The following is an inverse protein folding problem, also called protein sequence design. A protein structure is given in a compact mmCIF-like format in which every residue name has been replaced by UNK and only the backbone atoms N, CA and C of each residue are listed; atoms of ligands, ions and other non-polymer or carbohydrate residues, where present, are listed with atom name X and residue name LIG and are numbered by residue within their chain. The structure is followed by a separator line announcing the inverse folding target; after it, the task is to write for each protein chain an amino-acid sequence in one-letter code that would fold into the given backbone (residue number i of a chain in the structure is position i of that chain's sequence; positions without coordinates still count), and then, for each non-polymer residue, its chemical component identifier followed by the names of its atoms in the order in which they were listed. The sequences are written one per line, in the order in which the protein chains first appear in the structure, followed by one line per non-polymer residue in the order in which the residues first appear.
data_IF_693996361734
#
_entry.id   IF_693996361734
#
_cell.length_a   1.000
_cell.length_b   1.000
_cell.length_c   1.000
_cell.angle_alpha   90.00
_cell.angle_beta   90.00
_cell.angle_gamma   90.00
#
_symmetry.space_group_name_H-M   'P 1'
#
loop_
_entity.id
_entity.type
_entity.pdbx_description
1 polymer ?
#
# COMPACT_ATOMS: atom_id res chain seq x y z
N UNK A 1 -7.64 9.68 -40.67
CA UNK A 1 -6.95 8.77 -40.42
C UNK A 1 -5.37 8.99 -39.81
N UNK A 2 -4.49 9.08 -40.48
CA UNK A 2 -2.86 9.13 -40.24
C UNK A 2 -2.75 10.33 -39.23
N UNK A 3 -3.19 11.89 -39.24
CA UNK A 3 -3.29 12.32 -38.45
C UNK A 3 -3.10 12.04 -36.82
N UNK A 4 -4.62 11.47 -36.72
CA UNK A 4 -5.37 11.03 -35.56
C UNK A 4 -5.14 10.30 -35.28
N UNK A 5 -4.00 8.72 -35.78
CA UNK A 5 -3.75 8.18 -34.85
C UNK A 5 -2.23 8.05 -34.68
N UNK A 6 -1.39 9.58 -35.85
CA UNK A 6 -0.03 9.73 -35.04
C UNK A 6 -0.14 10.67 -33.80
N UNK A 7 -1.26 11.38 -33.07
CA UNK A 7 -1.77 12.26 -31.82
C UNK A 7 -1.96 11.43 -31.30
N UNK A 8 -2.71 9.94 -31.09
CA UNK A 8 -3.53 9.15 -30.43
C UNK A 8 -1.80 8.44 -29.57
N UNK A 9 -1.30 7.91 -30.65
CA UNK A 9 0.33 7.59 -30.55
C UNK A 9 1.61 8.44 -29.68
N UNK A 10 1.46 9.63 -29.58
CA UNK A 10 2.21 10.72 -28.93
C UNK A 10 1.74 10.72 -27.51
N UNK A 11 0.21 11.15 -27.01
CA UNK A 11 -0.55 11.08 -26.17
C UNK A 11 -0.03 10.28 -25.02
N UNK A 12 -0.83 9.27 -26.00
CA UNK A 12 -0.06 7.50 -25.24
C UNK A 12 1.38 7.16 -24.99
N UNK A 13 2.54 7.38 -25.78
CA UNK A 13 3.72 7.55 -25.39
C UNK A 13 4.29 8.35 -23.89
N UNK A 14 3.88 10.01 -24.20
CA UNK A 14 4.56 10.70 -23.18
C UNK A 14 3.39 10.49 -21.78
N UNK A 15 2.14 9.75 -21.70
CA UNK A 15 1.16 9.92 -20.74
C UNK A 15 1.95 9.32 -19.11
N UNK A 16 2.76 8.17 -19.53
CA UNK A 16 3.67 7.43 -18.25
C UNK A 16 4.42 8.44 -17.62
N UNK A 17 5.02 9.47 -18.39
CA UNK A 17 6.16 10.43 -17.94
C UNK A 17 5.69 11.17 -17.28
N UNK A 18 4.20 11.93 -18.07
CA UNK A 18 3.49 13.04 -17.05
C UNK A 18 2.88 12.37 -15.73
N UNK A 19 2.32 11.41 -15.86
CA UNK A 19 2.16 10.35 -14.43
C UNK A 19 2.92 10.17 -13.63
N UNK A 20 4.33 10.09 -13.78
CA UNK A 20 5.39 9.41 -12.66
C UNK A 20 6.04 11.10 -12.21
N UNK A 21 5.71 12.22 -13.28
CA UNK A 21 5.73 13.50 -12.31
C UNK A 21 5.10 14.27 -11.96
N UNK A 22 3.84 13.60 -12.29
CA UNK A 22 2.77 14.50 -11.46
C UNK A 22 2.91 13.60 -9.86
N UNK A 23 3.25 12.43 -10.07
CA UNK A 23 2.94 11.60 -8.43
C UNK A 23 4.24 11.72 -8.03
N UNK A 24 5.24 12.41 -8.67
CA UNK A 24 6.88 13.11 -7.61
C UNK A 24 7.43 11.71 -7.55
N UNK A 25 7.28 10.69 -8.40
CA UNK A 25 7.96 9.45 -8.18
C UNK A 25 9.31 9.38 -9.76
N UNK A 26 10.63 8.87 -9.86
CA UNK A 26 11.27 8.23 -10.51
C UNK A 26 10.22 7.47 -11.71
N UNK A 27 10.66 7.66 -13.05
CA UNK A 27 10.33 6.77 -13.94
C UNK A 27 10.34 5.18 -13.80
N UNK A 28 11.22 4.99 -13.25
CA UNK A 28 12.39 3.91 -13.46
C UNK A 28 11.52 3.10 -12.24
N UNK A 29 10.95 3.32 -11.39
CA UNK A 29 9.49 3.24 -10.47
C UNK A 29 8.34 2.69 -10.63
N UNK A 30 7.85 3.37 -11.70
CA UNK A 30 6.66 3.04 -12.14
C UNK A 30 6.77 1.31 -12.99
N UNK A 31 5.46 0.63 -12.26
CA UNK A 31 5.65 -0.58 -13.03
C UNK A 31 5.29 -1.16 -14.94
N UNK A 32 6.15 -1.92 -15.27
CA UNK A 32 5.72 -1.63 -16.86
C UNK A 32 4.44 -2.44 -17.17
N UNK A 33 3.57 -2.86 -16.32
CA UNK A 33 2.43 -3.29 -16.28
C UNK A 33 1.73 -2.18 -16.17
N UNK A 34 1.79 -1.20 -15.69
CA UNK A 34 1.01 0.02 -15.56
C UNK A 34 1.10 1.23 -16.76
N UNK A 35 2.78 1.44 -16.78
CA UNK A 35 3.04 2.18 -18.05
C UNK A 35 2.00 1.42 -19.66
N UNK A 36 2.18 0.50 -19.61
CA UNK A 36 1.35 -0.33 -20.70
C UNK A 36 -0.21 -0.12 -20.47
N UNK A 37 -0.29 -0.05 -19.52
CA UNK A 37 -2.27 -0.04 -19.32
C UNK A 37 -3.02 1.52 -19.42
N UNK A 38 -1.68 2.55 -19.15
CA UNK A 38 -1.88 4.17 -19.16
C UNK A 38 -1.68 4.33 -20.59
N UNK A 39 -0.40 3.48 -21.21
CA UNK A 39 -0.18 4.10 -22.58
C UNK A 39 -1.57 3.10 -23.48
N UNK A 40 -2.40 2.31 -23.32
CA UNK A 40 -3.28 1.72 -23.63
C UNK A 40 -4.53 2.49 -23.66
N UNK A 41 -4.72 3.05 -22.26
CA UNK A 41 -5.88 3.92 -22.01
C UNK A 41 -5.90 5.12 -22.69
N UNK A 42 -4.98 5.80 -22.56
CA UNK A 42 -4.79 7.54 -23.21
C UNK A 42 -4.76 7.16 -24.70
N UNK A 43 -4.56 6.14 -25.31
CA UNK A 43 -4.51 5.75 -26.56
C UNK A 43 -5.77 5.97 -27.23
N UNK A 44 -6.13 4.60 -26.23
CA UNK A 44 -7.74 4.22 -26.36
C UNK A 44 -9.01 5.43 -26.14
N UNK A 45 -8.61 6.34 -25.51
CA UNK A 45 -9.93 7.63 -25.26
C UNK A 45 -9.51 8.60 -26.35
N UNK A 46 -8.16 8.96 -26.87
CA UNK A 46 -7.63 9.96 -27.54
C UNK A 46 -8.13 9.93 -28.87
N UNK A 47 -8.08 8.26 -28.98
CA UNK A 47 -8.17 7.65 -30.38
C UNK A 47 -10.00 7.73 -30.81
N UNK A 48 -10.85 7.08 -29.83
CA UNK A 48 -12.43 7.20 -29.54
C UNK A 48 -12.73 8.55 -29.77
N UNK A 49 -12.38 9.67 -28.96
CA UNK A 49 -12.89 11.06 -29.42
C UNK A 49 -12.29 11.33 -30.62
N UNK A 50 -11.21 11.37 -31.24
CA UNK A 50 -10.61 11.92 -32.35
C UNK A 50 -11.69 11.19 -33.35
N UNK A 51 -11.66 10.25 -33.50
CA UNK A 51 -12.84 8.97 -34.67
C UNK A 51 -14.49 9.74 -34.47
N UNK A 52 -14.87 10.09 -33.84
CA UNK A 52 -15.91 10.66 -33.27
C UNK A 52 -16.17 11.73 -33.60
N UNK A 53 -15.13 13.52 -33.80
CA UNK A 53 -15.10 14.28 -33.96
C UNK A 53 -14.58 14.10 -35.44
N UNK A 54 -14.44 13.60 -36.05
CA UNK A 54 -13.76 12.73 -37.41
C UNK A 54 -14.91 12.77 -38.05
N UNK A 55 -15.92 11.33 -37.56
CA UNK A 55 -17.65 11.67 -38.16
C UNK A 55 -18.62 12.81 -38.11
N UNK A 56 -18.41 13.58 -36.85
CA UNK A 56 -19.21 14.41 -36.87
C UNK A 56 -18.86 15.56 -38.13
N UNK A 57 -17.87 15.86 -38.16
CA UNK A 57 -17.11 17.07 -38.76
C UNK A 57 -17.43 16.69 -40.61
N UNK A 58 -16.86 15.22 -40.75
CA UNK A 58 -17.40 14.67 -41.97
C UNK A 58 -18.78 14.75 -42.74
N UNK A 59 -19.73 14.23 -41.49
CA UNK A 59 -21.41 15.04 -41.77
C UNK A 59 -21.78 16.58 -42.03
N UNK A 60 -21.04 17.48 -41.72
CA UNK A 60 -21.21 18.89 -41.90
C UNK A 60 -20.42 18.68 -43.21
N UNK A 61 -19.99 18.19 -44.12
CA UNK A 61 -19.95 18.56 -45.80
C UNK A 61 -18.16 19.05 -45.29
N UNK A 62 -17.69 19.51 -44.26
CA UNK A 62 -16.48 20.04 -44.08
C UNK A 62 -14.85 19.86 -44.89
N UNK A 63 -14.07 20.38 -45.19
CA UNK A 63 -12.80 20.30 -46.49
C UNK A 63 -12.25 18.53 -45.67
N UNK A 64 -12.05 18.15 -46.35
CA UNK A 64 -11.46 17.11 -45.84
C UNK A 64 -10.08 17.30 -45.02
N UNK A 65 -8.63 18.02 -45.39
CA UNK A 65 -7.67 18.75 -44.87
C UNK A 65 -8.24 19.16 -43.33
N UNK A 66 -8.80 19.85 -43.73
CA UNK A 66 -9.43 20.82 -42.41
C UNK A 66 -10.18 19.89 -41.36
N UNK A 67 -11.10 19.20 -41.74
CA UNK A 67 -11.78 18.12 -41.21
C UNK A 67 -10.71 17.16 -40.32
N UNK A 68 -9.63 16.67 -40.94
CA UNK A 68 -8.86 15.61 -40.71
C UNK A 68 -7.09 16.32 -39.52
N UNK A 69 -7.23 17.34 -39.95
CA UNK A 69 -6.81 18.15 -38.64
C UNK A 69 -7.51 19.03 -37.63
N UNK A 70 -8.54 19.13 -37.33
CA UNK A 70 -9.87 19.87 -36.36
C UNK A 70 -9.45 18.76 -35.48
N UNK A 71 -10.19 17.63 -35.68
CA UNK A 71 -10.31 15.89 -35.33
C UNK A 71 -8.95 15.25 -34.61
N UNK A 72 -7.90 15.83 -35.71
CA UNK A 72 -6.42 16.03 -34.67
C UNK A 72 -6.22 16.62 -33.54
N UNK A 73 -6.29 17.63 -33.86
CA UNK A 73 -6.22 19.14 -32.55
C UNK A 73 -7.00 18.69 -31.63
N UNK A 74 -8.29 18.31 -31.69
CA UNK A 74 -9.72 18.31 -30.53
C UNK A 74 -9.10 16.74 -29.82
N UNK A 75 -8.37 15.80 -30.49
CA UNK A 75 -8.06 14.68 -29.79
C UNK A 75 -7.08 14.91 -28.73
N UNK A 76 -6.12 15.65 -29.43
CA UNK A 76 -4.99 15.72 -28.10
C UNK A 76 -5.05 16.87 -27.57
N UNK A 77 -6.12 17.53 -27.46
CA UNK A 77 -6.43 18.43 -26.10
C UNK A 77 -7.18 17.59 -25.41
N UNK A 78 -7.96 17.17 -26.17
CA UNK A 78 -9.13 15.94 -25.24
C UNK A 78 -7.98 15.24 -24.35
N UNK A 79 -7.20 14.29 -25.56
CA UNK A 79 -6.72 13.13 -24.76
C UNK A 79 -5.63 13.65 -24.04
N UNK A 80 -4.88 14.94 -23.97
CA UNK A 80 -4.28 15.25 -22.98
C UNK A 80 -4.57 15.64 -21.78
N UNK A 81 -5.98 16.34 -21.41
CA UNK A 81 -6.85 16.90 -20.31
C UNK A 81 -6.87 15.79 -19.49
N UNK A 82 -7.87 14.90 -20.46
CA UNK A 82 -7.74 13.45 -19.62
C UNK A 82 -6.82 12.73 -18.55
N UNK A 83 -5.69 12.89 -19.97
CA UNK A 83 -4.14 11.74 -19.23
C UNK A 83 -3.85 13.39 -17.92
N UNK A 84 -3.89 14.12 -17.91
CA UNK A 84 -3.52 15.56 -16.80
C UNK A 84 -4.64 15.29 -15.68
N UNK A 85 -6.01 14.88 -16.13
CA UNK A 85 -7.11 14.87 -15.18
C UNK A 85 -6.61 13.91 -14.44
N UNK A 86 -6.93 12.29 -14.98
CA UNK A 86 -6.33 11.24 -14.48
C UNK A 86 -4.98 11.33 -13.47
N UNK A 87 -3.99 11.72 -14.13
CA UNK A 87 -2.71 11.97 -12.91
C UNK A 87 -3.12 12.63 -12.35
N UNK A 88 -3.63 13.77 -11.81
CA UNK A 88 -3.67 14.57 -10.86
C UNK A 88 -4.63 13.93 -9.86
N UNK A 89 -5.48 13.49 -10.05
CA UNK A 89 -6.32 12.25 -9.40
C UNK A 89 -5.68 11.54 -7.96
N UNK A 90 -6.26 11.68 -6.87
CA UNK A 90 -4.77 11.06 -5.86
C UNK A 90 -3.66 10.96 -6.41
N UNK A 91 -3.24 11.96 -6.38
CA UNK A 91 -1.70 12.02 -7.01
C UNK A 91 -0.46 11.06 -5.67
N UNK A 92 -1.62 12.02 -4.75
CA UNK A 92 -0.93 11.73 -3.48
C UNK A 92 -0.75 10.24 -3.23
N UNK A 93 -1.66 9.57 -3.00
CA UNK A 93 -1.49 8.47 -2.37
C UNK A 93 -1.11 7.51 -3.44
N UNK A 94 -1.20 7.69 -5.15
CA UNK A 94 -0.70 6.59 -6.25
C UNK A 94 0.77 6.73 -5.78
N UNK A 95 1.38 8.05 -6.17
CA UNK A 95 2.49 8.26 -5.71
C UNK A 95 3.39 7.25 -4.67
N UNK A 96 3.28 7.81 -3.16
CA UNK A 96 3.25 7.22 -2.44
C UNK A 96 2.97 5.56 -2.22
N UNK A 97 1.77 5.10 -2.75
CA UNK A 97 1.86 3.54 -2.94
C UNK A 97 3.26 2.97 -4.22
N UNK A 98 3.52 3.88 -5.33
CA UNK A 98 4.34 3.16 -5.97
C UNK A 98 6.26 3.16 -5.07
N UNK A 99 6.37 4.71 -4.15
CA UNK A 99 7.13 4.27 -3.25
C UNK A 99 7.44 3.43 -2.22
N UNK A 100 6.64 3.18 -1.65
CA UNK A 100 6.12 2.11 -0.83
C UNK A 100 6.39 0.47 -1.23
N UNK A 101 6.24 0.34 -2.45
CA UNK A 101 6.40 -0.66 -3.04
C UNK A 101 7.72 -1.24 -3.79
N UNK A 102 8.91 0.26 -3.57
CA UNK A 102 10.20 -0.08 -3.56
C UNK A 102 11.10 -0.18 -2.58
N UNK A 103 9.80 -0.51 -1.52
CA UNK A 103 10.72 -0.87 0.22
C UNK A 103 11.42 -2.23 -0.01
N UNK A 104 10.69 -2.67 -0.34
CA UNK A 104 10.94 -4.35 -0.84
C UNK A 104 12.21 -4.48 -1.56
N UNK A 105 12.78 -3.55 -2.14
CA UNK A 105 14.00 -3.61 -3.51
C UNK A 105 14.90 -3.48 -2.80
N UNK A 106 16.62 -4.26 -2.22
CA UNK A 106 17.50 -3.70 -2.05
C UNK A 106 18.20 -2.34 -2.74
N UNK A 107 18.61 -2.35 -3.89
CA UNK A 107 18.93 -1.08 -3.90
C UNK A 107 18.61 0.15 -4.34
N UNK A 108 16.87 -0.02 -4.08
CA UNK A 108 16.07 0.83 -4.09
C UNK A 108 15.61 1.42 -2.90
N UNK A 109 15.77 1.09 -1.64
CA UNK A 109 14.93 0.93 -0.64
C UNK A 109 15.41 2.65 0.22
N UNK A 110 16.63 2.70 -0.09
CA UNK A 110 16.85 4.27 0.80
C UNK A 110 16.65 4.97 -0.03
N UNK A 111 16.53 4.78 -1.28
CA UNK A 111 15.99 6.29 -1.81
C UNK A 111 14.45 6.50 -1.93
N UNK A 112 13.85 5.24 -1.72
CA UNK A 112 12.40 5.09 -1.49
C UNK A 112 12.23 5.62 -0.47
N UNK A 113 12.97 5.25 0.73
CA UNK A 113 12.58 6.02 2.15
C UNK A 113 12.86 7.21 2.52
N UNK A 114 13.72 7.55 2.08
CA UNK A 114 14.11 8.82 1.96
C UNK A 114 12.98 10.10 0.71
N UNK A 115 12.65 9.60 0.02
CA UNK A 115 11.40 10.49 -1.16
C UNK A 115 10.00 10.01 0.13
N UNK A 116 9.89 8.85 0.78
CA UNK A 116 8.31 8.82 1.48
C UNK A 116 9.11 9.50 2.12
N UNK A 117 9.91 10.06 3.09
CA UNK A 117 9.80 10.85 4.47
C UNK A 117 10.05 12.04 4.12
N UNK A 118 10.74 12.58 2.74
CA UNK A 118 10.26 14.05 2.66
C UNK A 118 9.49 14.77 2.07
N UNK A 119 8.27 13.51 1.69
CA UNK A 119 6.91 13.72 1.03
C UNK A 119 5.97 14.24 1.75
N UNK A 120 6.61 12.93 3.30
CA UNK A 120 5.60 13.23 4.68
C UNK A 120 5.94 14.35 5.21
N UNK A 121 7.47 14.65 5.20
CA UNK A 121 7.47 16.12 6.31
C UNK A 121 6.93 17.29 5.16
N UNK A 122 7.11 17.43 4.01
CA UNK A 122 6.18 19.02 3.06
C UNK A 122 5.17 18.63 3.36
N UNK A 123 4.08 17.46 3.36
CA UNK A 123 2.82 17.65 3.68
C UNK A 123 2.16 17.63 5.38
N UNK A 124 3.22 17.98 6.08
CA UNK A 124 3.25 18.21 7.14
C UNK A 124 3.39 19.61 7.35
N UNK A 125 3.98 20.05 6.77
CA UNK A 125 4.47 21.64 6.78
C UNK A 125 3.38 22.76 6.00
N UNK A 126 2.54 21.84 5.01
CA UNK A 126 1.71 22.68 4.25
C UNK A 126 -0.05 22.05 4.42
N UNK A 127 0.08 20.90 4.63
CA UNK A 127 -1.86 20.26 4.64
C UNK A 127 -1.49 18.97 5.59
N UNK A 128 -1.70 19.72 6.72
CA UNK A 128 -2.18 18.33 8.02
C UNK A 128 -3.09 17.27 7.79
N UNK A 129 -3.95 17.64 6.77
CA UNK A 129 -4.83 16.58 6.73
C UNK A 129 -4.68 15.45 5.56
N UNK A 130 -3.70 15.97 4.59
CA UNK A 130 -2.94 15.36 3.93
C UNK A 130 -1.94 14.84 4.50
N UNK A 131 -1.29 15.41 5.22
CA UNK A 131 -0.25 14.49 6.09
C UNK A 131 -1.02 13.21 6.96
N UNK A 132 -1.20 13.50 7.71
CA UNK A 132 -2.42 12.27 8.85
C UNK A 132 -2.94 11.17 7.30
N UNK A 133 -3.16 11.27 6.04
CA UNK A 133 -3.90 10.70 5.17
C UNK A 133 -2.54 9.91 4.76
N UNK A 134 -1.52 10.74 4.63
CA UNK A 134 0.06 9.83 4.18
C UNK A 134 0.67 8.97 4.83
N UNK A 135 0.62 9.77 6.68
CA UNK A 135 1.20 9.11 7.27
C UNK A 135 0.56 7.69 7.75
N UNK A 136 -0.49 7.84 7.75
CA UNK A 136 -1.65 6.47 7.66
C UNK A 136 -1.60 5.41 6.85
N UNK A 137 -1.18 5.79 6.16
CA UNK A 137 -0.96 4.97 4.38
C UNK A 137 0.38 4.52 4.09
N UNK A 138 1.26 4.77 5.05
CA UNK A 138 2.58 4.55 4.55
C UNK A 138 3.39 4.18 5.84
N UNK A 139 2.38 4.01 6.85
CA UNK A 139 3.07 3.45 8.18
C UNK A 139 3.17 2.04 8.16
N UNK A 140 2.23 1.29 7.60
CA UNK A 140 2.79 -0.14 7.43
C UNK A 140 3.25 -0.57 6.94
N UNK A 141 3.46 0.06 5.62
CA UNK A 141 4.91 -0.42 4.69
C UNK A 141 6.53 0.48 5.23
N UNK A 142 5.69 1.18 5.97
CA UNK A 142 8.00 1.50 6.87
C UNK A 142 7.96 0.37 7.72
N UNK A 143 7.01 0.12 8.69
CA UNK A 143 7.27 -0.81 9.54
C UNK A 143 7.64 -2.35 9.01
N UNK A 144 6.71 -2.35 7.87
CA UNK A 144 7.32 -4.02 7.87
C UNK A 144 8.54 -4.21 6.80
N UNK A 145 9.01 -2.65 6.66
CA UNK A 145 10.87 -2.56 5.88
C UNK A 145 11.54 -1.95 6.97
N UNK A 146 11.16 -2.11 8.18
CA UNK A 146 12.08 -1.99 9.62
C UNK A 146 12.81 -0.66 9.42
N UNK A 147 11.47 0.13 8.79
CA UNK A 147 11.65 1.86 9.25
C UNK A 147 11.05 2.59 10.16
N UNK A 148 11.08 1.69 11.41
CA UNK A 148 9.80 2.11 12.31
C UNK A 148 10.02 3.46 12.90
N UNK A 149 11.62 3.78 13.11
CA UNK A 149 11.72 5.09 13.67
C UNK A 149 10.74 6.37 12.79
N UNK A 150 11.14 6.55 11.18
CA UNK A 150 10.13 6.73 10.79
C UNK A 150 8.89 7.01 10.36
N UNK A 151 8.43 5.79 10.89
CA UNK A 151 6.95 5.22 11.08
C UNK A 151 5.77 6.12 12.26
N UNK A 152 6.63 5.95 13.33
CA UNK A 152 6.81 6.22 14.28
C UNK A 152 6.45 7.93 14.53
N UNK A 153 7.43 8.58 14.11
CA UNK A 153 8.06 9.91 13.66
C UNK A 153 6.50 10.75 13.14
N UNK A 154 6.34 10.70 12.04
CA UNK A 154 5.17 10.82 11.09
C UNK A 154 3.66 10.34 12.06
N UNK A 155 3.43 9.15 12.21
CA UNK A 155 2.59 8.88 13.16
C UNK A 155 2.24 9.96 14.76
N UNK A 156 3.27 10.15 15.08
CA UNK A 156 3.26 10.77 16.58
C UNK A 156 2.96 12.23 16.62
N UNK A 157 3.41 13.03 14.98
CA UNK A 157 2.95 14.20 14.46
C UNK A 157 1.67 14.15 14.22
N UNK A 158 0.71 13.69 14.33
CA UNK A 158 -0.83 13.31 13.89
C UNK A 158 -1.30 13.99 14.82
N UNK A 159 -1.97 15.17 14.95
CA UNK A 159 -2.94 15.85 15.80
C UNK A 159 -4.38 15.05 15.94
N UNK A 160 -4.75 14.49 17.25
CA UNK A 160 -5.38 13.62 16.92
C UNK A 160 -7.16 14.09 16.63
N UNK A 161 -7.33 15.54 17.18
CA UNK A 161 -8.52 16.80 17.19
C UNK A 161 -8.88 16.53 15.51
N UNK A 162 -7.78 16.26 14.45
CA UNK A 162 -7.95 16.23 13.18
C UNK A 162 -8.58 14.83 12.25
N UNK A 163 -7.85 13.84 13.40
CA UNK A 163 -8.95 12.70 13.41
C UNK A 163 -10.28 12.51 13.15
N UNK A 164 -10.82 11.50 12.21
CA UNK A 164 -11.93 11.14 12.66
C UNK A 164 -11.78 9.82 13.80
N UNK A 165 -13.14 9.28 14.51
CA UNK A 165 -12.77 7.96 15.42
C UNK A 165 -12.14 7.09 14.91
N UNK A 166 -12.19 6.57 13.90
CA UNK A 166 -11.71 5.23 13.25
C UNK A 166 -10.20 5.74 12.38
N UNK A 167 -10.17 6.70 12.18
CA UNK A 167 -8.28 7.47 11.79
C UNK A 167 -7.27 7.89 13.04
N UNK A 168 -8.26 7.88 14.10
CA UNK A 168 -7.03 8.18 15.46
C UNK A 168 -7.21 6.60 15.97
N UNK A 169 -7.76 5.75 15.83
CA UNK A 169 -8.38 4.02 15.81
C UNK A 169 -7.24 3.30 15.13
N UNK A 170 -7.38 3.81 13.51
CA UNK A 170 -6.36 3.03 13.19
C UNK A 170 -4.32 3.87 13.14
N UNK A 171 -4.53 5.18 13.57
CA UNK A 171 -3.38 5.73 14.40
C UNK A 171 -2.73 4.97 15.07
N UNK A 172 -3.26 4.68 16.13
CA UNK A 172 -3.27 3.84 17.49
C UNK A 172 -2.87 2.15 16.94
N UNK A 173 -3.66 2.08 16.65
CA UNK A 173 -3.20 0.40 16.26
C UNK A 173 -1.50 0.51 15.10
N UNK A 174 -1.95 1.36 14.31
CA UNK A 174 0.07 1.45 13.75
C UNK A 174 0.96 1.88 14.42
N UNK A 175 0.46 2.92 15.43
CA UNK A 175 1.32 3.15 16.29
C UNK A 175 2.17 1.85 17.13
N UNK A 176 1.45 1.03 17.72
CA UNK A 176 1.16 -0.47 18.11
C UNK A 176 1.75 -0.95 17.69
N UNK A 177 1.87 -1.25 16.26
CA UNK A 177 2.45 -2.02 15.28
C UNK A 177 3.78 -1.66 15.01
N UNK A 178 4.31 -0.57 15.16
CA UNK A 178 5.68 -0.21 15.48
C UNK A 178 6.34 -0.60 16.38
N UNK A 179 5.67 -0.24 17.91
CA UNK A 179 6.57 -0.88 19.17
C UNK A 179 6.71 -2.31 19.52
N UNK A 180 5.43 -2.84 18.58
CA UNK A 180 5.96 -4.68 18.72
C UNK A 180 6.67 -4.87 17.61
N UNK A 181 7.00 -4.17 17.07
CA UNK A 181 8.22 -4.03 16.21
C UNK A 181 9.52 -4.17 17.18
N UNK A 182 9.42 -3.07 17.49
CA UNK A 182 10.91 -3.11 18.43
C UNK A 182 11.06 -3.63 19.90
N UNK A 183 9.58 -4.42 20.07
CA UNK A 183 9.69 -5.02 21.22
C UNK A 183 9.13 -4.31 22.58
N UNK A 184 8.48 -3.43 22.03
CA UNK A 184 7.93 -2.48 23.09
C UNK A 184 6.81 -2.98 23.75
N UNK A 185 5.94 -3.50 23.98
CA UNK A 185 4.86 -4.19 24.48
C UNK A 185 3.92 -3.60 25.29
N UNK A 186 4.44 -3.10 26.38
CA UNK A 186 3.55 -2.18 27.48
C UNK A 186 3.39 -0.86 26.57
N UNK A 187 3.96 -0.47 25.52
CA UNK A 187 3.89 0.83 24.85
C UNK A 187 2.79 0.64 23.82
N UNK A 188 2.70 -0.88 23.45
CA UNK A 188 1.84 -0.98 22.18
C UNK A 188 0.60 -1.82 22.79
N UNK A 189 0.38 -2.08 23.87
CA UNK A 189 -0.63 -2.29 24.89
C UNK A 189 -0.92 -0.69 25.16
N UNK A 190 -0.47 0.08 25.46
CA UNK A 190 -0.79 1.67 25.80
C UNK A 190 -1.55 1.77 24.83
N UNK A 191 -0.72 2.37 23.66
CA UNK A 191 -0.69 3.16 22.49
C UNK A 191 -2.95 2.18 21.79
N UNK A 192 -3.19 0.91 22.03
CA UNK A 192 -4.17 -0.08 21.79
C UNK A 192 -5.37 0.20 22.45
N UNK A 193 -4.75 0.86 24.00
CA UNK A 193 -6.18 1.25 25.29
C UNK A 193 -6.69 2.30 24.52
N UNK A 194 -5.94 3.43 24.54
CA UNK A 194 -5.90 4.40 24.33
C UNK A 194 -6.55 4.96 23.20
N UNK A 195 -6.91 4.16 22.22
CA UNK A 195 -7.42 3.88 20.73
C UNK A 195 -8.90 4.16 21.08
N UNK A 196 -9.64 5.11 20.04
CA UNK A 196 -11.05 5.18 20.01
C UNK A 196 -11.48 3.42 19.38
N UNK A 197 -12.28 3.07 20.56
CA UNK A 197 -13.16 1.54 20.09
C UNK A 197 -15.02 1.61 21.21
N UNK A 198 -15.33 1.16 20.12
CA UNK A 198 -15.53 0.21 18.70
C UNK A 198 -15.92 1.87 17.67
N UNK A 199 -15.48 1.28 16.33
CA UNK A 199 -15.30 2.32 15.39
C UNK A 199 -15.88 1.33 14.37
N UNK A 200 -15.54 1.27 13.32
CA UNK A 200 -15.73 0.37 12.01
C UNK A 200 -15.43 -0.83 11.85
N UNK A 201 -16.13 -1.87 11.61
CA UNK A 201 -15.55 -3.32 11.27
C UNK A 201 -14.17 -3.62 11.05
N UNK A 202 -14.14 -2.58 9.63
CA UNK A 202 -12.31 -2.95 9.36
C UNK A 202 -11.37 -2.58 10.42
N UNK A 203 -11.35 -1.31 10.38
CA UNK A 203 -10.64 -0.90 11.70
C UNK A 203 -10.18 -1.25 13.18
N UNK A 204 -11.54 -1.80 13.45
CA UNK A 204 -11.49 -2.66 14.55
C UNK A 204 -10.62 -4.00 14.75
N UNK A 205 -11.45 -4.92 13.48
CA UNK A 205 -10.53 -6.16 13.00
C UNK A 205 -9.28 -5.99 12.97
N UNK A 206 -8.75 -4.86 12.73
CA UNK A 206 -7.04 -4.69 12.78
C UNK A 206 -6.73 -4.01 14.41
N UNK A 207 -7.28 -3.77 14.75
CA UNK A 207 -7.05 -3.37 16.37
C UNK A 207 -7.32 -4.65 17.09
N UNK A 208 -8.23 -5.31 16.76
CA UNK A 208 -7.73 -6.80 17.67
C UNK A 208 -6.86 -8.37 17.31
N UNK A 209 -6.97 -7.79 15.77
CA UNK A 209 -5.91 -8.87 16.07
C UNK A 209 -4.73 -8.53 16.16
N UNK A 210 -4.03 -7.21 16.51
CA UNK A 210 -3.04 -6.69 16.73
C UNK A 210 -3.03 -6.39 18.62
N UNK A 211 -4.02 -6.76 19.48
CA UNK A 211 -4.00 -6.59 20.59
C UNK A 211 -3.66 -8.60 20.14
N UNK A 212 -4.36 -9.08 19.90
CA UNK A 212 -4.44 -10.84 19.90
C UNK A 212 -2.69 -10.95 19.50
N UNK A 213 -1.89 -10.57 19.30
CA UNK A 213 -0.57 -10.29 18.52
C UNK A 213 -0.01 -9.95 19.85
N UNK A 214 -0.44 -9.09 20.63
CA UNK A 214 0.36 -8.58 21.97
C UNK A 214 -0.29 -9.52 23.11
N UNK A 215 -1.36 -9.94 23.29
CA UNK A 215 -1.57 -10.98 23.89
C UNK A 215 -0.60 -12.39 24.60
N UNK A 216 -0.75 -12.56 22.78
CA UNK A 216 -0.39 -13.93 22.72
C UNK A 216 1.39 -14.60 23.12
N UNK A 217 1.98 -13.24 22.74
CA UNK A 217 3.52 -12.78 23.09
C UNK A 217 3.75 -13.05 24.59
N UNK A 218 2.91 -12.64 24.93
CA UNK A 218 2.33 -11.84 26.51
C UNK A 218 1.69 -13.48 27.50
N UNK A 219 1.86 -14.71 26.33
CA UNK A 219 1.36 -15.76 27.30
C UNK A 219 -0.01 -15.72 27.37
N UNK A 220 -0.88 -14.72 26.92
CA UNK A 220 -2.34 -14.57 26.94
C UNK A 220 -3.03 -15.41 25.51
N UNK A 221 -2.59 -17.03 25.38
CA UNK A 221 -3.12 -17.67 24.39
C UNK A 221 -4.98 -17.45 24.19
N UNK A 222 -5.40 -17.49 24.93
CA UNK A 222 -7.00 -18.17 25.18
C UNK A 222 -7.41 -16.97 25.17
N UNK A 223 -7.01 -15.49 25.19
CA UNK A 223 -7.56 -14.15 25.27
C UNK A 223 -7.32 -13.81 23.93
N UNK A 224 -6.08 -14.03 23.12
CA UNK A 224 -5.87 -13.85 21.69
C UNK A 224 -7.05 -14.72 21.41
N UNK A 225 -7.02 -16.17 21.05
CA UNK A 225 -8.00 -17.05 20.09
C UNK A 225 -9.54 -16.16 20.05
N UNK A 226 -10.02 -15.65 21.52
CA UNK A 226 -11.42 -15.17 21.49
C UNK A 226 -10.99 -14.09 20.76
N UNK A 227 -10.51 -13.24 20.45
CA UNK A 227 -10.19 -11.84 19.64
C UNK A 227 -9.71 -12.47 18.30
N UNK A 228 -9.52 -13.49 18.14
CA UNK A 228 -9.06 -13.75 16.27
C UNK A 228 -10.42 -14.71 15.94
N UNK A 229 -11.09 -15.27 16.59
CA UNK A 229 -12.60 -15.95 16.21
C UNK A 229 -13.32 -15.12 16.60
N UNK A 230 -13.80 -13.62 16.87
CA UNK A 230 -14.81 -12.61 16.74
C UNK A 230 -14.25 -12.40 15.58
N UNK A 231 -13.14 -11.87 14.92
CA UNK A 231 -12.73 -11.72 13.75
C UNK A 231 -12.51 -12.14 12.60
N UNK A 232 -13.12 -13.57 12.81
CA UNK A 232 -13.16 -14.56 11.35
C UNK A 232 -13.54 -14.11 10.19
N UNK A 233 -15.06 -13.68 10.17
CA UNK A 233 -15.48 -13.00 8.60
C UNK A 233 -14.74 -12.43 8.22
N UNK A 234 -14.02 -10.92 8.88
CA UNK A 234 -13.20 -10.11 8.44
C UNK A 234 -11.81 -10.65 7.80
N UNK A 235 -11.29 -11.51 8.67
CA UNK A 235 -10.35 -11.66 8.57
C UNK A 235 -10.13 -13.18 7.05
N UNK A 236 -11.58 -13.40 6.36
CA UNK A 236 -11.61 -13.96 5.47
C UNK A 236 -12.06 -13.63 4.11
N UNK A 237 -12.80 -12.11 4.17
CA UNK A 237 -12.46 -11.13 3.38
C UNK A 237 -11.02 -10.24 2.79
N UNK A 238 -10.41 -9.87 3.62
CA UNK A 238 -9.36 -9.47 3.79
C UNK A 238 -8.14 -10.50 4.18
N UNK A 239 -7.09 -10.22 2.29
CA UNK A 239 -6.27 -11.28 2.77
C UNK A 239 -4.88 -10.64 3.54
N UNK A 240 -4.84 -9.80 3.42
CA UNK A 240 -3.86 -8.67 4.67
C UNK A 240 -3.96 -9.31 5.86
N UNK A 241 -5.37 -8.71 6.42
CA UNK A 241 -6.23 -9.25 7.57
C UNK A 241 -5.46 -10.97 8.50
N UNK A 242 -5.66 -11.84 7.16
CA UNK A 242 -5.75 -13.17 7.65
C UNK A 242 -4.43 -13.58 7.59
N UNK A 243 -3.65 -12.84 6.90
CA UNK A 243 -1.88 -13.17 7.37
C UNK A 243 -1.37 -12.81 8.76
N UNK A 244 -1.94 -11.67 8.92
CA UNK A 244 -1.71 -11.33 10.49
C UNK A 244 -2.58 -12.05 11.45
N UNK A 245 -3.57 -12.92 11.16
CA UNK A 245 -3.92 -13.75 12.49
C UNK A 245 -3.53 -15.23 12.02
N UNK A 246 -3.04 -15.40 11.15
CA UNK A 246 -2.13 -16.25 10.58
C UNK A 246 -0.57 -16.22 11.51
N UNK A 247 -0.40 -14.96 11.50
CA UNK A 247 0.76 -14.96 12.10
C UNK A 247 0.69 -15.35 13.89
N UNK A 248 -0.63 -14.44 14.42
CA UNK A 248 -0.95 -15.03 15.81
C UNK A 248 -1.13 -15.78 16.03
N UNK A 249 -2.13 -16.91 15.28
CA UNK A 249 -2.32 -18.24 15.44
C UNK A 249 -0.81 -19.09 15.69
N UNK A 250 0.16 -18.94 14.56
CA UNK A 250 1.49 -19.24 14.66
C UNK A 250 1.81 -18.96 16.06
N UNK A 251 2.04 -18.26 16.64
CA UNK A 251 2.29 -17.99 17.78
C UNK A 251 1.86 -18.80 19.09
N UNK A 252 0.48 -18.61 18.96
CA UNK A 252 -0.59 -19.60 20.19
C UNK A 252 -0.48 -20.84 19.88
N UNK A 253 -0.10 -21.39 18.44
CA UNK A 253 -0.05 -23.05 18.52
C UNK A 253 1.69 -23.54 19.03
N UNK A 254 2.85 -22.71 18.63
CA UNK A 254 3.94 -22.93 19.23
C UNK A 254 4.22 -22.50 20.83
N UNK A 255 3.03 -21.58 22.01
CA UNK A 255 3.28 -21.16 22.91
C UNK A 255 2.70 -22.15 23.20
N UNK A 256 1.75 -22.85 22.98
CA UNK A 256 0.87 -24.38 23.53
C UNK A 256 1.81 -26.09 23.52
N UNK A 257 3.18 -25.82 22.35
CA UNK A 257 4.13 -26.91 22.22
C UNK A 257 3.70 -27.67 21.16
N UNK A 258 2.86 -27.34 20.26
CA UNK A 258 2.50 -27.47 18.56
C UNK A 258 3.62 -26.72 17.94
N UNK A 259 4.40 -27.34 17.93
CA UNK A 259 5.54 -26.62 16.68
C UNK A 259 5.47 -27.20 15.25
N UNK A 260 4.46 -28.33 15.12
CA UNK A 260 4.28 -28.88 13.82
C UNK A 260 3.33 -28.27 12.85
N UNK A 261 2.10 -27.72 13.68
CA UNK A 261 0.87 -26.96 13.34
C UNK A 261 1.34 -25.43 13.16
N UNK A 262 2.48 -25.11 13.95
CA UNK A 262 3.09 -23.34 13.98
C UNK A 262 3.96 -23.31 13.02
N UNK A 263 4.95 -24.30 12.44
CA UNK A 263 5.61 -24.41 11.08
C UNK A 263 4.66 -24.56 10.25
N UNK A 264 4.17 -25.11 9.99
CA UNK A 264 2.71 -25.24 8.84
C UNK A 264 2.30 -24.05 8.49
N UNK A 265 1.99 -23.46 9.78
CA UNK A 265 0.98 -21.71 8.99
C UNK A 265 2.41 -21.14 8.63
N UNK A 266 3.31 -21.33 9.15
CA UNK A 266 4.83 -20.29 8.68
C UNK A 266 5.07 -20.60 7.23
N UNK A 267 5.38 -21.85 6.98
CA UNK A 267 5.20 -22.10 5.79
C UNK A 267 4.43 -21.73 4.37
N UNK A 268 3.23 -21.97 5.37
CA UNK A 268 2.37 -21.33 4.42
C UNK A 268 2.25 -20.21 4.22
N UNK A 269 2.59 -19.03 5.42
CA UNK A 269 2.73 -17.76 5.24
C UNK A 269 3.97 -17.49 4.24
N UNK A 270 5.10 -18.30 4.25
CA UNK A 270 6.13 -17.82 2.68
C UNK A 270 5.66 -18.02 1.86
N UNK A 271 4.86 -19.36 1.69
CA UNK A 271 5.09 -19.76 -0.24
C UNK A 271 3.57 -18.63 -0.55
N UNK A 272 2.96 -18.11 0.02
CA UNK A 272 1.74 -17.04 -0.61
C UNK A 272 2.64 -15.72 -0.43
N UNK A 273 3.23 -15.28 0.37
CA UNK A 273 4.11 -14.18 0.61
C UNK A 273 5.14 -13.56 0.47
N UNK A 274 6.07 -14.81 0.22
CA UNK A 274 7.55 -14.60 0.91
C UNK A 274 7.95 -14.20 1.94
N UNK A 275 9.30 -14.22 2.35
CA UNK A 275 10.15 -14.02 3.36
C UNK A 275 9.92 -12.96 4.61
N UNK A 276 9.28 -11.89 3.52
CA UNK A 276 8.84 -10.68 3.82
C UNK A 276 7.36 -10.83 4.65
N UNK A 277 6.82 -11.60 4.02
CA UNK A 277 5.24 -12.56 5.18
C UNK A 277 5.90 -12.83 6.81
N UNK A 278 7.03 -13.13 7.09
CA UNK A 278 7.24 -13.13 8.71
C UNK A 278 8.09 -12.58 9.41
N UNK A 279 7.64 -10.79 9.39
CA UNK A 279 8.50 -9.94 9.89
C UNK A 279 7.51 -10.16 11.24
N UNK A 280 5.99 -10.20 11.00
CA UNK A 280 5.58 -10.19 12.41
C UNK A 280 5.49 -11.53 13.24
N UNK A 281 5.95 -12.89 12.51
CA UNK A 281 6.30 -13.67 13.60
C UNK A 281 8.03 -13.60 14.00
N UNK A 282 8.86 -12.91 13.28
CA UNK A 282 9.88 -12.43 13.54
C UNK A 282 10.08 -11.91 14.66
N UNK A 283 9.31 -10.48 14.36
CA UNK A 283 9.30 -8.97 15.72
C UNK A 283 7.59 -8.96 16.21
N UNK A 284 7.43 -8.72 17.28
CA UNK A 284 7.73 -9.08 18.04
C UNK A 284 8.87 -10.74 18.42
N UNK A 285 9.71 -10.53 19.23
CA UNK A 285 9.65 -11.61 19.96
C UNK A 285 9.01 -12.82 20.55
N UNK A 286 8.49 -13.88 20.38
CA UNK A 286 7.51 -14.58 20.81
C UNK A 286 7.74 -15.86 20.73
N UNK A 287 6.47 -17.09 20.60
CA UNK A 287 6.92 -18.04 20.69
C UNK A 287 7.11 -18.66 19.69
N UNK A 288 6.97 -18.03 18.55
CA UNK A 288 6.86 -19.04 17.03
C UNK A 288 8.32 -18.02 16.71
N UNK A 289 9.08 -17.34 17.04
CA UNK A 289 10.04 -16.85 16.03
C UNK A 289 11.28 -17.33 16.22
N UNK A 290 11.56 -18.57 16.78
CA UNK A 290 12.92 -19.13 16.34
C UNK A 290 12.35 -20.43 14.99
N UNK A 291 11.36 -20.96 15.21
CA UNK A 291 10.93 -21.57 14.34
C UNK A 291 10.50 -20.90 12.83
N UNK A 292 10.03 -18.90 12.92
CA UNK A 292 9.96 -18.28 11.74
C UNK A 292 11.74 -18.62 11.21
N UNK A 293 12.65 -18.23 12.36
CA UNK A 293 14.01 -18.05 11.93
C UNK A 293 14.08 -19.36 11.03
N UNK A 294 14.12 -20.73 11.38
CA UNK A 294 14.57 -21.43 11.00
C UNK A 294 14.01 -21.96 9.17
N UNK A 295 12.84 -21.65 9.05
CA UNK A 295 12.06 -21.76 8.03
C UNK A 295 12.23 -20.60 7.39
N UNK A 296 12.50 -18.95 7.70
CA UNK A 296 13.57 -18.20 6.34
C UNK A 296 14.80 -18.24 5.95
N UNK A 297 15.76 -19.15 7.13
CA UNK A 297 16.92 -19.93 6.89
C UNK A 297 16.78 -21.33 5.66
N UNK A 298 15.64 -21.66 6.27
CA UNK A 298 15.30 -23.04 4.93
C UNK A 298 15.27 -22.52 3.33
N UNK A 299 14.13 -21.20 3.73
CA UNK A 299 13.67 -21.02 2.41
C UNK A 299 15.34 -20.14 1.44
N UNK A 300 16.02 -19.49 1.93
CA UNK A 300 16.90 -19.05 1.79
C UNK A 300 18.12 -19.65 1.11
N UNK A 301 18.30 -21.05 1.68
CA UNK A 301 18.99 -21.94 1.14
C UNK A 301 18.46 -22.68 -0.04
N UNK A 302 16.76 -22.71 -0.07
CA UNK A 302 16.80 -23.33 -1.10
C UNK A 302 16.64 -22.68 -2.38
N UNK A 303 16.64 -21.52 -2.47
CA UNK A 303 17.33 -20.62 -3.57
C UNK A 303 18.09 -20.45 -4.45
N UNK A 304 18.23 -21.77 -5.66
CA UNK A 304 19.71 -21.55 -6.45
C UNK A 304 19.87 -20.02 -6.75
N UNK A 305 21.14 -19.80 -6.25
CA UNK A 305 21.62 -18.43 -6.58
C UNK A 305 21.67 -17.91 -8.44
#
# INVERSE_FOLDING_TARGET
MRPLFSVALVVAALAPWFEARAWGVPLRYVPLARMARTFAGAGFVTGVFGGLTWLLLKQADAEPRLTALTAAGLALLFGALVALSSARRDRGLRGLHVLCSQLGLPDRRDDAAARIDARLGRSAAGDPRAHALFALFAAGPLTRHGLVSVARRHLDSIALEQLAPAEAALRAQLRAMTYLHDGALEEASAALREAPYPTTPSVDAWIDVTRALTDVVCGGVDTARALLDARREQAESDPALRMQRDTVEAHALAAEGDEEGARALLRGLLERSGAGALALALRPVGPATDLARAEVATHIAAKPS
#
